data_IF_425195370366
#
_entry.id   IF_425195370366
#
_cell.length_a   1.000
_cell.length_b   1.000
_cell.length_c   1.000
_cell.angle_alpha   90.00
_cell.angle_beta   90.00
_cell.angle_gamma   90.00
#
_symmetry.space_group_name_H-M   'P 1'
#
loop_
_entity.id
_entity.type
_entity.pdbx_description
1 polymer ?
#
# COMPACT_ATOMS: atom_id res chain seq x y z
N UNK A 1 6.97 -24.80 -23.10
CA UNK A 1 6.56 -24.10 -22.60
C UNK A 1 6.74 -23.38 -22.08
N UNK A 2 6.42 -21.86 -22.37
CA UNK A 2 6.56 -21.00 -21.79
C UNK A 2 6.28 -20.43 -20.64
N UNK A 3 7.08 -20.37 -19.35
CA UNK A 3 6.49 -19.76 -17.93
C UNK A 3 6.07 -18.19 -18.45
N UNK A 4 4.66 -17.74 -18.10
CA UNK A 4 4.01 -16.76 -18.20
C UNK A 4 5.10 -15.71 -16.97
N UNK A 5 5.67 -14.92 -17.80
CA UNK A 5 6.78 -13.88 -17.35
C UNK A 5 5.20 -13.39 -16.25
N UNK A 6 5.75 -13.40 -14.90
CA UNK A 6 4.63 -12.70 -13.35
C UNK A 6 4.88 -11.14 -13.97
N UNK A 7 3.71 -10.58 -13.82
CA UNK A 7 3.92 -9.07 -14.29
C UNK A 7 5.19 -8.55 -12.79
N UNK A 8 6.46 -8.08 -13.57
CA UNK A 8 7.72 -7.99 -12.53
C UNK A 8 6.75 -6.45 -12.11
N UNK A 9 7.16 -6.43 -10.67
CA UNK A 9 6.36 -5.47 -9.98
C UNK A 9 6.67 -4.17 -10.25
N UNK A 10 5.96 -2.89 -10.95
CA UNK A 10 6.47 -1.86 -11.32
C UNK A 10 7.30 -0.94 -10.38
N UNK A 11 7.05 -1.41 -8.88
CA UNK A 11 8.12 -0.78 -7.24
C UNK A 11 9.79 -1.48 -8.09
N UNK A 12 9.71 -2.30 -8.50
CA UNK A 12 11.34 -2.89 -8.58
C UNK A 12 12.00 -2.46 -9.87
N UNK A 13 11.78 -1.37 -10.85
CA UNK A 13 12.72 -0.53 -11.70
C UNK A 13 13.00 0.54 -11.47
N UNK A 14 13.37 1.00 -10.08
CA UNK A 14 13.73 2.77 -9.94
C UNK A 14 14.74 2.42 -9.00
N UNK A 15 15.77 2.16 -9.65
CA UNK A 15 17.07 2.16 -8.84
C UNK A 15 17.58 3.54 -8.20
N UNK A 16 17.58 2.93 -6.36
CA UNK A 16 18.60 3.51 -5.56
C UNK A 16 17.70 4.91 -5.02
N UNK A 17 16.81 5.02 -3.75
CA UNK A 17 16.72 5.87 -2.83
C UNK A 17 15.31 6.07 -2.66
N UNK A 18 15.62 5.52 -0.87
CA UNK A 18 14.31 6.23 -0.31
C UNK A 18 12.97 4.99 -0.07
N UNK A 19 12.56 3.89 0.38
CA UNK A 19 11.66 3.10 0.32
C UNK A 19 10.13 4.04 0.15
N UNK A 20 9.80 4.33 -1.15
CA UNK A 20 8.38 5.16 -1.34
C UNK A 20 7.09 4.20 -0.83
N UNK A 21 6.60 4.80 0.63
CA UNK A 21 5.98 4.22 1.11
C UNK A 21 4.09 4.55 -0.10
N UNK A 22 3.70 3.67 0.06
CA UNK A 22 2.50 3.28 -0.85
C UNK A 22 1.35 3.10 0.12
N UNK A 23 0.15 3.93 0.46
CA UNK A 23 -1.23 3.67 0.89
C UNK A 23 -2.39 3.71 -0.18
N UNK A 24 -2.69 2.70 0.22
CA UNK A 24 -3.78 2.00 -0.24
C UNK A 24 -5.20 2.27 0.44
N UNK A 25 -5.99 3.15 -0.34
CA UNK A 25 -7.04 3.39 0.30
C UNK A 25 -8.51 3.69 0.04
N UNK A 26 -9.87 3.85 0.16
CA UNK A 26 -11.00 4.07 0.01
C UNK A 26 -11.76 5.30 0.81
N UNK A 27 -12.98 5.37 0.43
CA UNK A 27 -13.47 6.68 0.93
C UNK A 27 -13.62 6.32 2.55
N UNK A 28 -13.50 5.09 3.26
CA UNK A 28 -14.22 5.43 4.66
C UNK A 28 -13.01 5.97 5.61
N UNK A 29 -13.87 6.31 6.71
CA UNK A 29 -13.02 7.03 7.78
C UNK A 29 -11.47 6.00 8.10
N UNK A 30 -11.53 5.06 8.32
CA UNK A 30 -10.24 3.93 8.48
C UNK A 30 -9.26 4.60 7.93
N UNK A 31 -9.83 4.81 6.64
CA UNK A 31 -8.63 5.22 5.36
C UNK A 31 -7.95 6.61 5.53
N UNK A 32 -8.98 7.58 5.83
CA UNK A 32 -8.49 9.42 6.07
C UNK A 32 -7.91 9.02 7.17
N UNK A 33 -8.52 8.57 8.40
CA UNK A 33 -7.52 8.25 9.56
C UNK A 33 -5.85 8.03 9.47
N UNK A 34 -5.78 6.92 8.52
CA UNK A 34 -4.81 6.31 8.02
C UNK A 34 -3.70 7.42 7.25
N UNK A 35 -3.99 8.23 6.29
CA UNK A 35 -3.42 8.95 5.77
C UNK A 35 -3.00 10.41 6.45
N UNK A 36 -4.20 10.65 7.63
CA UNK A 36 -3.59 11.73 8.75
C UNK A 36 -2.88 10.78 9.75
N UNK A 37 -2.16 9.91 9.75
CA UNK A 37 -1.47 9.68 10.44
C UNK A 37 -0.52 9.65 10.32
N UNK A 38 0.05 8.86 8.78
CA UNK A 38 1.01 9.72 8.12
C UNK A 38 2.13 10.87 7.63
N UNK A 39 0.64 11.84 7.67
CA UNK A 39 0.96 13.19 7.37
C UNK A 39 1.29 13.67 8.61
N UNK A 40 0.92 13.65 9.50
CA UNK A 40 1.42 13.84 10.98
C UNK A 40 3.18 13.57 11.38
N UNK A 41 3.30 12.25 10.86
CA UNK A 41 4.47 12.20 11.23
C UNK A 41 5.54 12.58 10.50
N UNK A 42 4.99 13.22 9.11
CA UNK A 42 5.81 14.32 7.94
C UNK A 42 6.26 13.07 6.86
N UNK A 43 5.63 12.09 6.91
CA UNK A 43 6.21 10.30 5.82
C UNK A 43 5.46 10.98 4.61
N UNK A 44 6.56 11.11 3.44
CA UNK A 44 6.07 10.89 2.08
C UNK A 44 5.30 9.99 1.56
N UNK A 45 4.42 9.70 1.25
CA UNK A 45 3.63 8.75 0.38
C UNK A 45 2.58 8.86 -0.85
N UNK A 46 2.36 7.47 -1.85
CA UNK A 46 1.76 7.81 -2.69
C UNK A 46 0.10 7.02 -2.25
N UNK A 47 -0.47 8.25 -2.20
CA UNK A 47 -1.74 7.31 -2.24
C UNK A 47 -2.84 6.83 -3.48
N UNK A 48 -3.11 5.99 -3.35
CA UNK A 48 -3.78 4.73 -4.28
C UNK A 48 -5.24 4.54 -3.81
N UNK A 49 -6.77 4.98 -5.19
CA UNK A 49 -7.65 5.33 -4.66
C UNK A 49 -8.23 3.40 -5.13
N UNK A 50 -8.94 2.28 -4.35
CA UNK A 50 -8.73 1.23 -4.56
C UNK A 50 -10.81 1.05 -5.42
N UNK A 51 -10.95 1.85 -4.81
CA UNK A 51 -12.00 2.07 -5.06
C UNK A 51 -12.79 2.11 -6.77
N UNK A 52 -12.12 2.06 -7.37
CA UNK A 52 -12.10 2.64 -8.45
C UNK A 52 -11.04 1.28 -9.33
N UNK A 53 -11.46 0.45 -10.15
CA UNK A 53 -10.57 -0.47 -11.20
C UNK A 53 -9.48 -1.59 -10.90
N UNK A 54 -11.02 -2.32 -10.33
CA UNK A 54 -10.35 -3.79 -9.60
C UNK A 54 -9.44 -4.24 -8.89
N UNK A 55 -8.34 -3.37 -8.28
CA UNK A 55 -7.14 -2.83 -7.75
C UNK A 55 -7.25 -3.72 -6.27
N UNK A 56 -8.66 -3.71 -6.03
CA UNK A 56 -8.75 -4.92 -4.46
C UNK A 56 -8.68 -6.04 -5.17
N UNK A 57 -8.93 -6.56 -6.08
CA UNK A 57 -8.62 -7.80 -6.71
C UNK A 57 -7.34 -8.05 -6.70
N UNK A 58 -6.46 -7.16 -7.09
CA UNK A 58 -4.85 -7.14 -7.38
C UNK A 58 -4.77 -7.21 -5.95
N UNK A 59 -5.07 -6.08 -4.79
CA UNK A 59 -3.97 -6.47 -3.52
C UNK A 59 -4.49 -7.48 -2.91
N UNK A 60 -5.83 -8.62 -3.20
CA UNK A 60 -5.55 -9.69 -2.91
C UNK A 60 -4.98 -11.05 -3.42
N UNK A 61 -4.13 -10.85 -4.81
CA UNK A 61 -3.38 -11.51 -5.43
C UNK A 61 -1.98 -11.24 -4.53
N UNK A 62 -1.27 -9.68 -4.71
CA UNK A 62 -0.05 -9.11 -4.41
C UNK A 62 0.30 -9.24 -2.73
N UNK A 63 -0.97 -9.01 -1.67
CA UNK A 63 -0.60 -8.59 -0.61
C UNK A 63 -2.12 -9.84 0.37
N UNK A 64 -2.92 -10.74 -0.23
CA UNK A 64 -3.44 -12.05 0.61
C UNK A 64 -4.45 -10.95 1.43
N UNK A 65 -4.78 -9.71 0.86
CA UNK A 65 -5.53 -9.13 1.83
C UNK A 65 -7.03 -8.33 0.64
N UNK A 66 -8.08 -8.24 0.39
CA UNK A 66 -8.91 -6.96 -0.07
C UNK A 66 -9.56 -5.65 0.76
N UNK A 67 -8.84 -5.97 2.18
CA UNK A 67 -9.31 -4.83 3.33
C UNK A 67 -8.23 -3.59 2.56
N UNK A 68 -8.93 -2.53 3.03
CA UNK A 68 -8.08 -1.56 3.30
C UNK A 68 -8.27 -0.16 4.55
N UNK A 69 -7.47 0.44 4.74
CA UNK A 69 -6.02 0.95 4.42
C UNK A 69 -5.27 -0.28 4.24
N UNK A 70 -4.23 0.08 3.63
CA UNK A 70 -2.82 -0.88 3.58
C UNK A 70 -1.74 0.16 3.21
N UNK A 71 -0.82 -0.27 4.07
CA UNK A 71 0.51 0.51 3.87
C UNK A 71 1.64 0.02 3.20
N UNK A 72 2.67 0.13 2.39
CA UNK A 72 3.52 -0.71 2.01
C UNK A 72 4.38 0.27 1.95
N UNK A 73 5.59 -0.17 2.95
CA UNK A 73 7.05 0.81 2.56
C UNK A 73 8.12 -0.61 3.03
N UNK A 74 9.09 -0.16 2.43
CA UNK A 74 10.61 -1.05 3.02
C UNK A 74 10.18 -2.42 2.60
N UNK A 75 9.52 -3.01 2.08
CA UNK A 75 9.23 -4.52 2.35
C UNK A 75 8.22 -4.73 3.09
N UNK A 76 7.69 -4.05 3.75
CA UNK A 76 6.83 -3.89 5.33
C UNK A 76 5.32 -4.05 4.23
N UNK A 77 4.33 -4.72 4.84
CA UNK A 77 3.29 -4.42 4.24
C UNK A 77 1.98 -4.17 5.98
N UNK A 78 1.57 -3.17 6.51
CA UNK A 78 0.52 -3.53 7.32
C UNK A 78 -0.58 -3.13 6.42
N UNK A 79 -1.97 -3.71 6.98
CA UNK A 79 -3.15 -3.77 6.83
C UNK A 79 -3.78 -3.38 7.89
N UNK A 80 -4.89 -2.23 7.35
CA UNK A 80 -5.62 -1.56 8.48
C UNK A 80 -5.03 -0.39 9.47
N UNK A 81 -5.57 0.24 9.89
CA UNK A 81 -5.13 1.38 10.71
C UNK A 81 -4.45 1.31 11.87
N UNK A 82 -5.17 0.05 12.19
CA UNK A 82 -4.16 -0.47 14.00
C UNK A 82 -2.93 -1.00 13.61
N UNK A 83 -2.67 -1.85 12.57
CA UNK A 83 -1.15 -2.31 12.47
C UNK A 83 -0.21 -1.25 11.84
N UNK A 84 -0.80 -0.34 10.50
CA UNK A 84 -0.21 1.04 10.71
C UNK A 84 0.48 1.95 11.69
N UNK A 85 -0.30 1.92 12.80
CA UNK A 85 -0.09 2.42 14.13
C UNK A 85 0.71 2.02 14.82
N UNK A 86 0.68 0.85 15.00
CA UNK A 86 2.14 0.00 15.97
C UNK A 86 3.16 -0.23 15.04
N UNK A 87 3.19 -0.74 13.70
CA UNK A 87 4.18 -0.20 12.57
C UNK A 87 5.02 0.66 12.67
N UNK A 88 4.37 2.17 12.55
CA UNK A 88 5.04 3.16 12.66
C UNK A 88 5.46 3.57 14.03
N UNK A 89 5.38 3.24 15.37
CA UNK A 89 5.52 3.20 16.70
C UNK A 89 6.64 3.15 16.78
#
# INVERSE_FOLDING_TARGET
>A
MGYAELPTHPLLLSGGGMEEAVLFVDESEESKAAEAELEKRGLKFKRVDVSRNGLRGWLLFEYGTAKVPVLVMGGLVLVGLEEIRKGLA
#
